data_IF_290575672492
#
_entry.id   IF_290575672492
#
_cell.length_a   1.000
_cell.length_b   1.000
_cell.length_c   1.000
_cell.angle_alpha   90.00
_cell.angle_beta   90.00
_cell.angle_gamma   90.00
#
_symmetry.space_group_name_H-M   'P 1'
#
loop_
_entity.id
_entity.type
_entity.pdbx_description
1 polymer ?
#
# COMPACT_ATOMS: atom_id res chain seq x y z
N UNK A 1 -15.06 1.67 -31.61
CA UNK A 1 -15.45 2.41 -30.53
C UNK A 1 -14.17 2.52 -29.44
N UNK A 2 -14.20 4.05 -29.22
CA UNK A 2 -13.06 4.14 -28.31
C UNK A 2 -13.70 4.23 -27.03
N UNK A 3 -13.54 3.01 -26.11
CA UNK A 3 -13.86 3.04 -24.79
C UNK A 3 -13.33 3.52 -24.02
N UNK A 4 -13.64 5.11 -23.66
CA UNK A 4 -13.07 5.63 -22.98
C UNK A 4 -12.86 5.53 -21.16
N UNK A 5 -11.33 4.91 -21.05
CA UNK A 5 -11.04 4.05 -20.04
C UNK A 5 -11.86 4.93 -19.05
N UNK A 6 -12.56 4.70 -17.62
CA UNK A 6 -12.76 5.63 -16.46
C UNK A 6 -11.77 5.99 -15.67
N UNK A 7 -11.51 6.85 -14.95
CA UNK A 7 -10.14 7.49 -14.02
C UNK A 7 -10.60 5.90 -13.09
N UNK A 8 -10.79 5.83 -12.48
CA UNK A 8 -10.79 4.41 -11.89
C UNK A 8 -10.28 3.55 -12.21
N UNK A 9 -10.74 2.88 -13.20
CA UNK A 9 -10.06 2.06 -14.03
C UNK A 9 -8.24 2.46 -14.12
N UNK A 10 -8.21 3.71 -14.42
CA UNK A 10 -6.87 3.87 -14.67
C UNK A 10 -5.87 4.35 -13.34
N UNK A 11 -6.31 4.61 -12.22
CA UNK A 11 -5.95 3.88 -10.67
C UNK A 11 -6.35 2.14 -10.41
N UNK A 12 -7.32 1.84 -10.91
CA UNK A 12 -7.09 0.36 -10.28
C UNK A 12 -6.06 -0.31 -11.09
N UNK A 13 -5.71 -0.02 -12.23
CA UNK A 13 -5.10 -0.38 -13.34
C UNK A 13 -3.49 -0.43 -13.03
N UNK A 14 -3.23 0.83 -12.27
CA UNK A 14 -1.63 1.20 -11.30
C UNK A 14 -1.75 0.69 -10.39
N UNK A 15 -2.29 0.59 -9.46
CA UNK A 15 -2.52 0.20 -7.71
C UNK A 15 -2.36 -1.40 -8.36
N UNK A 16 -2.78 -2.48 -9.04
CA UNK A 16 -2.83 -3.53 -9.25
C UNK A 16 -1.37 -4.32 -11.05
N UNK A 17 -0.93 -2.77 -11.47
CA UNK A 17 0.45 -2.81 -12.13
C UNK A 17 -0.48 -3.84 -13.16
N UNK A 18 -1.87 -3.48 -13.88
CA UNK A 18 -2.69 -4.41 -15.02
C UNK A 18 -1.39 -3.97 -16.09
N UNK A 19 -1.02 -4.27 -16.90
CA UNK A 19 -1.02 -3.85 -18.20
C UNK A 19 -1.52 -4.47 -19.75
N UNK A 20 -1.63 -3.35 -20.29
CA UNK A 20 -2.55 -3.51 -21.27
C UNK A 20 -4.56 -3.29 -20.91
N UNK A 21 -5.36 -4.29 -21.53
CA UNK A 21 -6.66 -4.64 -21.82
C UNK A 21 -7.06 -4.38 -20.46
N UNK A 22 -7.96 -4.03 -20.00
CA UNK A 22 -8.67 -4.24 -18.55
C UNK A 22 -10.22 -4.97 -18.33
N UNK A 23 -10.01 -6.11 -19.07
CA UNK A 23 -11.59 -7.13 -19.23
C UNK A 23 -11.64 -7.21 -18.09
N UNK A 24 -13.08 -7.87 -18.60
CA UNK A 24 -13.98 -8.28 -17.76
C UNK A 24 -13.47 -9.29 -16.31
N UNK A 25 -12.66 -10.08 -17.39
CA UNK A 25 -11.96 -11.37 -16.28
C UNK A 25 -11.27 -10.37 -14.64
N UNK A 26 -10.58 -9.46 -15.82
CA UNK A 26 -9.30 -8.71 -14.44
C UNK A 26 -10.01 -7.88 -13.48
N UNK A 27 -11.33 -7.36 -14.13
CA UNK A 27 -12.08 -6.78 -13.12
C UNK A 27 -12.25 -7.68 -11.94
N UNK A 28 -13.49 -8.60 -12.78
CA UNK A 28 -13.93 -9.88 -10.81
C UNK A 28 -12.57 -10.03 -10.76
N UNK A 29 -11.13 -10.37 -11.29
CA UNK A 29 -10.54 -10.33 -10.02
C UNK A 29 -9.92 -9.51 -9.13
N UNK A 30 -9.64 -8.31 -9.43
CA UNK A 30 -9.71 -7.37 -9.15
C UNK A 30 -10.33 -6.73 -7.61
N UNK A 31 -11.69 -6.96 -8.27
CA UNK A 31 -12.99 -7.09 -7.16
C UNK A 31 -12.93 -8.09 -5.94
N UNK A 32 -12.70 -9.69 -6.64
CA UNK A 32 -12.76 -10.57 -5.30
C UNK A 32 -11.14 -10.73 -4.51
N UNK A 33 -10.50 -9.68 -4.86
CA UNK A 33 -9.16 -9.17 -4.15
C UNK A 33 -9.60 -8.64 -3.35
N UNK A 34 -9.72 -7.28 -4.11
CA UNK A 34 -10.12 -6.62 -3.20
C UNK A 34 -11.40 -6.68 -2.13
N UNK A 35 -12.48 -7.23 -2.28
CA UNK A 35 -13.27 -7.58 -1.31
C UNK A 35 -12.94 -8.58 -0.47
N UNK A 36 -11.85 -9.54 -0.54
CA UNK A 36 -11.33 -10.40 0.43
C UNK A 36 -10.14 -9.19 1.53
N UNK A 37 -9.47 -8.99 0.55
CA UNK A 37 -8.60 -7.86 1.51
C UNK A 37 -9.56 -6.53 2.32
N UNK A 38 -10.25 -6.43 2.26
CA UNK A 38 -11.31 -5.87 3.09
C UNK A 38 -12.04 -6.62 4.18
N UNK A 39 -12.57 -7.61 3.59
CA UNK A 39 -12.76 -8.88 5.12
C UNK A 39 -11.63 -9.61 5.74
N UNK A 40 -10.73 -9.52 5.36
CA UNK A 40 -8.88 -9.73 6.17
C UNK A 40 -8.72 -8.43 7.19
N UNK A 41 -9.35 -7.06 6.28
CA UNK A 41 -8.87 -5.73 7.12
C UNK A 41 -10.34 -5.33 8.14
N UNK A 42 -11.37 -5.46 8.05
CA UNK A 42 -12.66 -5.68 8.71
C UNK A 42 -12.13 -5.88 10.14
N UNK A 43 -11.81 -6.77 10.72
CA UNK A 43 -11.67 -7.32 12.40
C UNK A 43 -10.48 -6.38 12.68
N UNK A 44 -9.80 -6.07 12.01
CA UNK A 44 -8.73 -5.09 12.87
C UNK A 44 -8.99 -3.34 13.10
N UNK A 45 -9.98 -3.07 12.66
CA UNK A 45 -10.52 -2.10 12.80
C UNK A 45 -11.69 -1.89 14.09
N UNK A 46 -12.36 -2.58 14.20
CA UNK A 46 -13.06 -2.82 15.50
C UNK A 46 -12.15 -3.75 16.89
N UNK A 47 -11.32 -4.22 16.86
CA UNK A 47 -10.42 -4.93 17.20
C UNK A 47 -9.65 -4.42 18.21
N UNK A 48 -8.63 -3.23 17.44
CA UNK A 48 -7.51 -3.21 17.61
C UNK A 48 -7.80 -1.65 18.73
N UNK A 49 -9.05 -0.46 18.42
CA UNK A 49 -9.40 0.56 19.12
C UNK A 49 -9.57 -0.23 20.51
N UNK A 50 -10.65 -1.11 20.33
CA UNK A 50 -10.85 -1.91 21.57
C UNK A 50 -10.05 -2.26 22.77
N UNK A 51 -9.06 -2.63 21.61
CA UNK A 51 -7.68 -3.32 22.71
C UNK A 51 -6.98 -1.95 23.07
N UNK A 52 -6.90 -1.31 22.72
CA UNK A 52 -6.61 0.13 23.07
C UNK A 52 -7.43 0.61 24.25
N UNK A 53 -8.26 0.54 24.13
CA UNK A 53 -9.28 1.13 24.81
C UNK A 53 -9.08 0.94 27.05
N UNK A 54 -8.72 -0.46 26.83
CA UNK A 54 -8.09 -1.26 28.39
C UNK A 54 -6.77 -0.46 28.66
N UNK A 55 -5.91 -0.12 27.98
CA UNK A 55 -5.17 1.06 28.49
C UNK A 55 -5.10 2.43 28.16
N UNK A 56 -5.82 3.31 28.07
CA UNK A 56 -6.68 4.27 27.50
C UNK A 56 -6.39 5.61 28.66
N UNK A 57 -6.81 4.68 29.84
CA UNK A 57 -6.97 5.68 31.02
C UNK A 57 -5.37 5.92 31.78
N UNK A 58 -4.75 4.58 31.70
CA UNK A 58 -3.41 3.95 32.45
C UNK A 58 -2.04 4.80 32.31
N UNK A 59 -2.43 4.87 30.31
CA UNK A 59 -1.24 5.35 29.54
C UNK A 59 -1.72 5.72 28.01
N UNK A 60 -2.70 6.88 28.15
CA UNK A 60 -3.03 7.59 26.95
C UNK A 60 -2.10 7.28 25.38
N UNK A 61 -0.52 8.00 25.76
CA UNK A 61 0.22 7.93 24.48
C UNK A 61 0.41 6.32 24.05
N UNK A 62 0.50 5.65 25.03
CA UNK A 62 1.01 3.78 24.87
C UNK A 62 -0.08 3.45 24.13
N UNK A 63 -1.12 3.78 24.53
CA UNK A 63 -2.33 3.15 23.84
C UNK A 63 -2.34 3.76 22.32
N UNK A 64 -2.24 4.81 22.31
CA UNK A 64 -2.25 5.37 20.92
C UNK A 64 -1.13 5.03 19.93
N UNK A 65 -0.10 5.03 20.14
CA UNK A 65 1.38 4.68 19.86
C UNK A 65 0.97 2.98 19.36
N UNK A 66 0.69 2.21 20.59
CA UNK A 66 -0.06 0.84 20.42
C UNK A 66 -0.93 0.79 19.35
N UNK A 67 -1.86 1.39 19.37
CA UNK A 67 -3.31 1.56 18.14
C UNK A 67 -2.43 2.05 16.62
N UNK A 68 -1.57 3.06 16.78
CA UNK A 68 -0.95 3.08 15.60
C UNK A 68 -0.27 2.01 14.83
N UNK A 69 0.85 1.73 15.89
CA UNK A 69 1.65 0.47 15.17
C UNK A 69 0.74 -1.07 14.65
N UNK A 70 -0.17 -1.18 15.74
CA UNK A 70 -0.28 -2.18 15.37
C UNK A 70 -1.55 -2.36 13.68
N UNK A 71 -1.97 -1.23 13.45
CA UNK A 71 -2.63 -1.22 12.23
C UNK A 71 -1.52 -0.95 11.17
N UNK A 72 -0.83 -0.47 11.60
CA UNK A 72 0.54 -0.20 10.26
C UNK A 72 1.20 -1.15 10.30
N UNK A 73 1.18 -2.11 10.97
CA UNK A 73 2.09 -3.63 10.97
C UNK A 73 1.12 -4.50 10.65
N UNK A 74 -0.19 -4.25 10.27
CA UNK A 74 -1.38 -5.59 10.22
C UNK A 74 -1.25 -5.23 8.87
N UNK A 75 -1.35 -4.25 8.23
CA UNK A 75 -1.85 -3.85 6.93
C UNK A 75 -0.71 -3.54 6.14
N UNK A 76 0.35 -3.10 6.66
CA UNK A 76 1.94 -3.85 5.79
C UNK A 76 2.38 -4.97 5.55
N UNK A 77 2.08 -6.06 6.78
CA UNK A 77 2.70 -7.48 6.87
C UNK A 77 1.41 -8.62 6.43
N UNK A 78 0.26 -8.05 6.53
CA UNK A 78 -0.97 -8.69 6.23
C UNK A 78 -2.10 -8.78 5.26
N UNK A 79 -1.99 -6.90 4.99
CA UNK A 79 -3.02 -6.79 4.08
C UNK A 79 -2.59 -6.82 2.91
N UNK A 80 -1.24 -5.38 2.84
CA UNK A 80 -0.26 -5.95 1.31
C UNK A 80 0.36 -6.92 0.75
N UNK A 81 0.69 -7.61 1.35
CA UNK A 81 1.27 -9.37 1.26
C UNK A 81 0.32 -10.39 0.35
N UNK A 82 -1.14 -10.24 0.99
CA UNK A 82 -1.99 -10.87 0.79
C UNK A 82 -2.39 -10.50 -1.12
N UNK A 83 -2.57 -8.98 -0.91
CA UNK A 83 -3.11 -8.65 -2.07
C UNK A 83 -1.63 -9.37 -3.05
N UNK A 84 -0.82 -8.40 -2.84
CA UNK A 84 0.54 -8.82 -3.34
C UNK A 84 0.26 -10.50 -4.38
N UNK A 85 0.35 -11.17 -3.39
CA UNK A 85 0.24 -12.52 -3.89
C UNK A 85 -0.94 -12.75 -4.60
N UNK A 86 -2.06 -12.36 -4.00
CA UNK A 86 -3.25 -13.08 -4.67
C UNK A 86 -2.95 -12.66 -6.27
N UNK A 87 -2.55 -10.95 -6.52
CA UNK A 87 -2.56 -10.66 -7.38
C UNK A 87 -1.53 -10.93 -8.58
N UNK A 88 -0.80 -11.95 -7.99
CA UNK A 88 0.12 -12.79 -8.68
C UNK A 88 -0.59 -13.74 -9.05
N UNK A 89 -1.07 -14.51 -8.11
CA UNK A 89 -1.62 -15.70 -8.70
C UNK A 89 -2.65 -15.92 -9.49
N UNK A 90 -2.96 -14.52 -9.99
CA UNK A 90 -4.71 -14.18 -10.60
C UNK A 90 -3.39 -13.51 -12.02
N UNK A 91 -2.69 -13.68 -12.32
CA UNK A 91 -1.84 -13.15 -13.17
C UNK A 91 -2.30 -11.72 -13.60
N UNK A 92 -2.52 -10.79 -13.10
CA UNK A 92 -2.69 -9.60 -12.87
C UNK A 92 -1.80 -8.52 -13.64
N UNK A 93 -0.68 -9.16 -12.69
CA UNK A 93 1.08 -7.83 -13.44
C UNK A 93 1.61 -8.70 -14.27
N UNK A 94 1.31 -9.71 -15.25
CA UNK A 94 2.13 -10.74 -15.88
C UNK A 94 2.19 -9.85 -16.94
N UNK A 95 3.51 -9.18 -17.37
CA UNK A 95 4.13 -8.98 -18.52
C UNK A 95 4.51 -9.85 -19.17
N UNK A 96 4.67 -9.90 -20.47
CA UNK A 96 5.02 -11.36 -21.23
C UNK A 96 6.29 -9.87 -22.01
N UNK A 97 7.99 -10.44 -20.95
CA UNK A 97 8.78 -9.53 -21.40
C UNK A 97 9.26 -10.34 -22.70
N UNK A 98 9.58 -9.91 -23.80
CA UNK A 98 10.54 -10.39 -24.92
C UNK A 98 11.94 -10.56 -24.13
N UNK A 99 12.21 -11.92 -24.50
CA UNK A 99 13.92 -11.57 -23.87
C UNK A 99 15.22 -11.00 -24.38
N UNK A 100 14.76 -9.89 -25.50
CA UNK A 100 15.55 -9.28 -26.17
C UNK A 100 15.62 -8.06 -25.22
N UNK A 101 14.57 -7.70 -24.48
CA UNK A 101 14.45 -6.20 -23.77
C UNK A 101 14.91 -6.27 -22.27
N UNK A 102 15.46 -7.44 -21.94
CA UNK A 102 15.46 -8.06 -20.38
C UNK A 102 16.69 -6.58 -20.08
N UNK A 103 17.82 -6.08 -20.31
CA UNK A 103 18.88 -5.42 -19.93
C UNK A 103 18.54 -4.08 -19.89
N UNK A 104 17.76 -3.81 -20.87
CA UNK A 104 17.09 -2.00 -21.01
C UNK A 104 16.13 -1.51 -19.43
N UNK A 105 14.93 -2.98 -19.47
CA UNK A 105 14.14 -2.88 -18.62
C UNK A 105 14.52 -3.39 -16.86
N UNK A 106 15.74 -3.92 -16.37
CA UNK A 106 16.29 -4.09 -15.61
C UNK A 106 17.20 -2.43 -15.04
N UNK A 107 17.84 -1.99 -16.21
CA UNK A 107 18.31 -0.37 -16.28
C UNK A 107 17.21 0.77 -15.81
N UNK A 108 15.69 0.45 -16.43
CA UNK A 108 15.00 1.58 -15.97
C UNK A 108 13.90 1.54 -15.30
N UNK A 109 14.37 -0.31 -14.24
CA UNK A 109 13.63 -0.42 -12.67
C UNK A 109 14.71 -0.26 -11.91
N UNK A 110 15.97 -0.25 -12.17
CA UNK A 110 16.88 0.63 -11.23
C UNK A 110 17.00 2.22 -11.19
N UNK A 111 16.70 2.84 -11.99
CA UNK A 111 16.65 4.28 -11.78
C UNK A 111 15.48 4.58 -11.51
N UNK A 112 14.00 4.12 -11.80
CA UNK A 112 12.90 4.20 -10.69
C UNK A 112 13.19 4.17 -9.11
N UNK A 113 14.11 2.84 -9.03
CA UNK A 113 14.12 1.88 -7.32
C UNK A 113 15.54 3.41 -6.68
N UNK A 114 15.92 4.14 -7.47
CA UNK A 114 16.77 5.12 -7.03
C UNK A 114 16.04 6.66 -6.93
N UNK A 115 15.26 6.17 -7.84
CA UNK A 115 14.18 7.86 -7.92
C UNK A 115 13.27 7.72 -6.86
N UNK A 116 12.92 6.84 -6.10
CA UNK A 116 11.94 6.28 -5.36
C UNK A 116 12.67 6.23 -3.58
N UNK A 117 13.76 5.85 -3.83
CA UNK A 117 14.86 5.97 -2.29
C UNK A 117 15.01 7.24 -2.22
N UNK A 118 15.50 8.19 -3.42
CA UNK A 118 15.70 9.48 -2.34
C UNK A 118 14.56 10.40 -2.30
N UNK A 119 13.18 10.08 -3.08
CA UNK A 119 12.17 10.38 -3.09
C UNK A 119 11.35 10.40 -1.69
N UNK A 120 11.64 9.16 -0.89
CA UNK A 120 11.20 9.11 0.26
C UNK A 120 12.45 9.06 1.53
N UNK A 121 13.84 9.35 1.25
CA UNK A 121 14.33 10.23 2.56
C UNK A 121 14.44 11.65 2.47
N UNK A 122 14.11 12.25 1.27
CA UNK A 122 13.92 13.66 1.10
C UNK A 122 12.70 13.68 2.52
N UNK A 123 11.42 13.03 1.76
CA UNK A 123 10.30 13.36 2.32
C UNK A 123 10.16 12.89 4.01
N UNK A 124 11.36 11.54 4.34
CA UNK A 124 11.17 11.64 5.70
C UNK A 124 12.13 12.26 6.20
N UNK A 125 13.07 12.90 5.67
CA UNK A 125 14.04 14.11 6.59
C UNK A 125 13.21 15.35 6.99
N UNK A 126 12.24 15.97 5.65
CA UNK A 126 11.57 16.59 6.08
C UNK A 126 10.28 16.62 6.63
N UNK A 127 9.88 15.32 6.87
CA UNK A 127 8.92 15.04 7.95
C UNK A 127 9.49 15.19 8.98
N UNK A 128 10.47 14.76 9.86
CA UNK A 128 11.21 14.37 10.73
C UNK A 128 11.43 16.00 11.23
N UNK A 129 11.99 16.50 10.17
CA UNK A 129 12.47 18.20 10.97
C UNK A 129 10.91 19.06 11.07
N UNK A 130 9.59 18.72 10.40
CA UNK A 130 8.60 19.18 10.56
C UNK A 130 8.36 18.56 12.12
N UNK A 131 7.91 17.60 12.17
CA UNK A 131 7.79 16.88 14.01
C UNK A 131 8.79 17.67 14.76
N UNK A 132 9.91 17.61 14.82
CA UNK A 132 10.41 18.39 15.73
C UNK A 132 11.12 19.81 15.49
N UNK A 133 10.12 20.59 14.74
CA UNK A 133 9.55 21.88 15.03
C UNK A 133 8.41 22.36 15.46
N UNK A 134 7.60 21.33 14.96
CA UNK A 134 5.81 21.15 15.71
C UNK A 134 6.04 20.95 17.59
N UNK A 135 6.79 19.73 17.67
CA UNK A 135 7.02 19.36 19.07
C UNK A 135 8.15 19.85 19.87
N UNK A 136 9.21 21.14 19.07
CA UNK A 136 9.98 21.68 19.51
C UNK A 136 9.58 22.40 21.10
N UNK A 137 10.02 21.76 22.26
CA UNK A 137 9.42 22.74 23.38
C UNK A 137 7.86 22.31 23.89
N UNK A 138 7.35 21.12 23.36
CA UNK A 138 6.22 20.24 24.06
C UNK A 138 6.99 18.86 24.99
N UNK A 139 7.11 19.01 26.28
CA UNK A 139 7.65 18.27 27.13
C UNK A 139 5.94 17.81 27.43
N UNK A 140 5.98 16.40 27.02
CA UNK A 140 5.16 15.43 27.49
C UNK A 140 5.85 14.78 28.36
#
# INVERSE_FOLDING_TARGET
>A
MTNQESLWDKIVKHFYRISGNFDEYKRQEVNRIGNNAFMISWPILLIAPVVACFWAESSPENALLGLILTNFFYFTLVVLPYIAWASRQAGLATHEISYQDRHAAYRHIFWVSVGQALYFFILESLMIALIDTVFDGTNF
#
